data_IF_673887030740
#
_entry.id   IF_673887030740
#
_cell.length_a   1.000
_cell.length_b   1.000
_cell.length_c   1.000
_cell.angle_alpha   90.00
_cell.angle_beta   90.00
_cell.angle_gamma   90.00
#
_symmetry.space_group_name_H-M   'P 1'
#
loop_
_entity.id
_entity.type
_entity.pdbx_description
1 polymer ?
#
# COMPACT_ATOMS: atom_id res chain seq x y z
N UNK A 1 -19.52 -12.44 -39.11
CA UNK A 1 -17.87 -11.91 -38.56
C UNK A 1 -18.65 -10.30 -37.71
N UNK A 2 -19.31 -9.92 -36.16
CA UNK A 2 -19.48 -8.90 -35.60
C UNK A 2 -18.40 -7.74 -35.28
N UNK A 3 -18.21 -7.14 -36.05
CA UNK A 3 -17.27 -5.96 -35.70
C UNK A 3 -17.64 -5.32 -34.78
N UNK A 4 -16.91 -5.47 -33.92
CA UNK A 4 -16.71 -4.75 -32.34
C UNK A 4 -16.67 -3.35 -32.78
N UNK A 5 -17.47 -2.40 -32.94
CA UNK A 5 -17.72 -0.84 -32.97
C UNK A 5 -16.82 -0.30 -31.63
N UNK A 6 -15.88 -0.01 -31.28
CA UNK A 6 -15.87 1.10 -30.09
C UNK A 6 -16.91 1.81 -30.04
N UNK A 7 -17.06 2.17 -28.35
CA UNK A 7 -17.86 3.22 -27.84
C UNK A 7 -17.12 4.42 -28.22
N UNK A 8 -18.42 5.51 -28.43
CA UNK A 8 -18.36 6.78 -29.48
C UNK A 8 -17.08 7.58 -28.07
N UNK A 9 -15.91 8.32 -28.61
CA UNK A 9 -15.23 9.00 -27.79
C UNK A 9 -15.97 10.05 -27.17
N UNK A 10 -17.63 10.73 -28.01
CA UNK A 10 -17.97 11.75 -27.43
C UNK A 10 -19.19 11.03 -26.10
N UNK A 11 -19.27 9.82 -26.67
CA UNK A 11 -20.58 9.17 -25.24
C UNK A 11 -19.57 8.70 -24.36
N UNK A 12 -18.37 8.44 -24.50
CA UNK A 12 -17.57 8.08 -23.43
C UNK A 12 -17.20 9.06 -22.17
N UNK A 13 -16.84 10.32 -23.18
CA UNK A 13 -16.30 11.75 -21.95
C UNK A 13 -17.91 12.14 -21.48
N UNK A 14 -18.86 12.36 -21.89
CA UNK A 14 -20.14 12.78 -21.57
C UNK A 14 -20.45 11.54 -20.15
N UNK A 15 -19.87 10.56 -20.65
CA UNK A 15 -20.24 9.36 -19.08
C UNK A 15 -18.90 10.00 -17.60
N UNK A 16 -17.80 10.45 -18.32
CA UNK A 16 -16.86 10.53 -17.43
C UNK A 16 -17.14 11.94 -16.94
N UNK A 17 -18.05 12.96 -17.40
CA UNK A 17 -18.20 14.48 -16.80
C UNK A 17 -19.12 13.69 -15.58
N UNK A 18 -20.18 12.90 -16.29
CA UNK A 18 -21.32 12.38 -15.22
C UNK A 18 -21.01 11.73 -14.18
N UNK A 19 -20.26 10.85 -13.88
CA UNK A 19 -19.54 10.13 -13.04
C UNK A 19 -18.68 11.48 -12.20
N UNK A 20 -17.99 12.44 -12.70
CA UNK A 20 -17.33 13.55 -11.96
C UNK A 20 -18.69 14.43 -11.51
N UNK A 21 -19.22 14.97 -12.22
CA UNK A 21 -20.38 15.63 -11.52
C UNK A 21 -21.45 14.98 -10.47
N UNK A 22 -21.39 13.78 -10.26
CA UNK A 22 -21.60 13.00 -9.19
C UNK A 22 -21.07 13.11 -8.18
N UNK A 23 -20.05 12.95 -8.02
CA UNK A 23 -18.30 12.42 -7.24
C UNK A 23 -18.39 13.95 -6.97
N UNK A 24 -18.17 14.94 -7.47
CA UNK A 24 -18.52 16.34 -6.84
C UNK A 24 -19.19 16.77 -5.90
N UNK A 25 -20.36 16.49 -6.53
CA UNK A 25 -21.89 16.87 -5.81
C UNK A 25 -21.76 15.86 -4.32
N UNK A 26 -21.54 14.99 -4.27
CA UNK A 26 -20.90 14.08 -2.94
C UNK A 26 -20.20 14.54 -2.15
N UNK A 27 -18.86 15.48 -2.54
CA UNK A 27 -17.82 15.57 -1.99
C UNK A 27 -18.51 17.08 -1.72
N UNK A 28 -19.46 18.15 -1.98
CA UNK A 28 -19.85 19.27 -1.80
C UNK A 28 -21.31 18.97 -0.54
N UNK A 29 -21.54 18.03 -0.69
CA UNK A 29 -22.72 17.49 0.23
C UNK A 29 -22.16 16.91 1.66
N UNK A 30 -21.01 16.17 1.29
CA UNK A 30 -20.91 15.79 2.92
C UNK A 30 -19.14 15.55 2.13
N UNK A 31 -18.53 16.85 2.79
CA UNK A 31 -17.49 17.05 2.71
C UNK A 31 -16.54 16.22 3.66
N UNK A 32 -15.32 15.67 3.65
CA UNK A 32 -14.64 14.59 4.42
C UNK A 32 -14.15 15.46 5.57
N UNK A 33 -13.88 16.61 5.72
CA UNK A 33 -12.82 17.52 6.24
C UNK A 33 -14.60 17.72 7.69
N UNK A 34 -15.68 17.84 7.24
CA UNK A 34 -16.76 17.84 7.94
C UNK A 34 -17.40 16.73 8.35
N UNK A 35 -18.04 15.44 7.58
CA UNK A 35 -18.63 14.47 7.80
C UNK A 35 -17.50 13.34 7.27
N UNK A 36 -16.77 13.32 8.01
CA UNK A 36 -15.63 11.72 7.46
C UNK A 36 -16.50 10.89 6.84
N UNK A 37 -15.93 9.75 6.04
CA UNK A 37 -16.56 8.45 5.37
C UNK A 37 -16.11 7.39 6.50
N UNK A 38 -16.31 6.85 7.12
CA UNK A 38 -16.35 5.89 8.37
C UNK A 38 -15.08 4.66 7.71
N UNK A 39 -16.16 4.60 6.38
CA UNK A 39 -15.61 3.21 5.53
C UNK A 39 -14.49 3.58 5.12
N UNK A 40 -13.28 2.81 5.50
CA UNK A 40 -11.95 3.01 4.97
C UNK A 40 -11.87 2.86 3.25
N UNK A 41 -12.62 1.48 3.24
CA UNK A 41 -12.75 0.82 1.90
C UNK A 41 -13.45 2.02 1.29
N UNK A 42 -14.75 2.05 1.29
CA UNK A 42 -15.69 3.00 0.71
C UNK A 42 -15.04 4.39 0.18
N UNK A 43 -14.11 5.01 1.24
CA UNK A 43 -13.60 5.92 0.98
C UNK A 43 -12.66 5.89 -0.22
N UNK A 44 -11.32 4.69 -0.08
CA UNK A 44 -10.48 4.11 -0.98
C UNK A 44 -11.31 4.22 -2.31
N UNK A 45 -12.64 3.38 -2.86
CA UNK A 45 -13.16 3.32 -3.63
C UNK A 45 -13.74 4.53 -4.52
N UNK A 46 -14.07 5.59 -3.88
CA UNK A 46 -14.11 6.37 -4.51
C UNK A 46 -13.06 7.10 -5.08
N UNK A 47 -11.54 7.51 -4.51
CA UNK A 47 -10.28 7.61 -4.91
C UNK A 47 -10.52 6.78 -6.16
N UNK A 48 -10.20 5.55 -6.13
CA UNK A 48 -9.96 4.33 -7.80
C UNK A 48 -11.22 5.38 -8.61
N UNK A 49 -12.26 5.54 -8.45
CA UNK A 49 -13.26 6.11 -9.57
C UNK A 49 -13.06 7.53 -9.89
N UNK A 50 -12.19 8.39 -8.99
CA UNK A 50 -11.68 9.60 -9.25
C UNK A 50 -10.30 9.24 -10.34
N UNK A 51 -9.71 8.34 -10.15
CA UNK A 51 -8.43 7.90 -10.96
C UNK A 51 -8.68 7.38 -12.28
N UNK A 52 -9.44 6.44 -12.45
CA UNK A 52 -10.35 6.05 -13.25
C UNK A 52 -10.62 7.09 -14.78
N UNK A 53 -11.05 8.17 -13.84
CA UNK A 53 -11.92 9.23 -14.92
C UNK A 53 -10.97 10.15 -15.08
N UNK A 54 -9.14 10.14 -14.75
CA UNK A 54 -8.48 10.86 -15.03
C UNK A 54 -8.32 11.79 -14.00
N UNK A 55 -9.15 11.66 -12.76
CA UNK A 55 -8.41 12.72 -11.83
C UNK A 55 -7.77 12.42 -10.12
N UNK A 56 -6.63 11.86 -10.72
CA UNK A 56 -5.57 10.92 -10.31
C UNK A 56 -5.19 11.52 -8.53
N UNK A 57 -4.83 13.01 -8.97
CA UNK A 57 -4.83 14.05 -7.80
C UNK A 57 -6.07 13.91 -6.32
N UNK A 58 -6.78 13.35 -6.93
CA UNK A 58 -7.74 13.48 -6.15
C UNK A 58 -8.22 12.46 -5.28
N UNK A 59 -7.43 11.62 -6.11
CA UNK A 59 -7.19 10.04 -5.27
C UNK A 59 -6.21 9.68 -4.81
N UNK A 60 -4.72 10.64 -4.61
CA UNK A 60 -3.74 10.60 -3.91
C UNK A 60 -4.01 11.50 -2.68
N UNK A 61 -4.74 12.40 -2.64
CA UNK A 61 -5.64 13.18 -1.34
C UNK A 61 -6.15 12.51 -0.09
N UNK A 62 -7.11 11.62 -0.94
CA UNK A 62 -8.07 10.70 -0.20
C UNK A 62 -7.61 9.34 0.41
N UNK A 63 -5.96 9.43 -0.37
CA UNK A 63 -5.25 8.15 -0.11
C UNK A 63 -4.23 8.43 0.93
N UNK A 64 -3.98 9.79 0.64
CA UNK A 64 -2.73 11.00 1.98
C UNK A 64 -3.49 10.66 3.65
N UNK A 65 -4.95 10.92 3.18
CA UNK A 65 -5.87 10.96 4.60
C UNK A 65 -6.29 9.64 4.81
N UNK A 66 -6.72 9.04 4.13
CA UNK A 66 -6.75 7.26 4.53
C UNK A 66 -5.61 6.82 5.36
N UNK A 67 -4.10 7.26 4.86
CA UNK A 67 -3.20 7.02 5.72
C UNK A 67 -2.73 7.67 6.86
N UNK A 68 -3.49 8.86 6.97
CA UNK A 68 -3.38 9.72 8.28
C UNK A 68 -4.03 9.25 9.62
N UNK A 69 -5.24 8.37 9.08
CA UNK A 69 -6.35 7.75 10.02
C UNK A 69 -6.15 7.02 11.00
N UNK A 70 -6.60 7.17 12.13
CA UNK A 70 -6.05 6.00 13.17
C UNK A 70 -6.62 4.73 13.05
N UNK A 71 -5.63 3.67 13.56
CA UNK A 71 -6.21 2.57 13.13
C UNK A 71 -6.34 1.71 12.22
N UNK A 72 -4.99 2.38 11.07
CA UNK A 72 -4.63 1.02 10.00
C UNK A 72 -4.58 -0.08 10.03
N UNK A 73 -5.25 -1.24 9.48
CA UNK A 73 -5.28 -2.53 9.22
C UNK A 73 -3.69 -2.77 8.63
N UNK A 74 -2.37 -4.14 8.97
CA UNK A 74 -1.56 -4.35 7.86
C UNK A 74 -2.14 -4.31 6.60
N UNK A 75 -2.58 -4.80 6.20
CA UNK A 75 -3.48 -5.06 4.47
C UNK A 75 -3.75 -3.75 3.98
N UNK A 76 -4.55 -2.55 4.82
CA UNK A 76 -4.63 -1.41 4.74
C UNK A 76 -3.60 -0.76 4.16
N UNK A 77 -2.39 -0.60 4.83
CA UNK A 77 -1.18 0.10 4.49
C UNK A 77 -0.12 -0.74 3.74
N UNK A 78 -0.06 -1.82 3.40
CA UNK A 78 0.35 -2.36 2.27
C UNK A 78 -0.58 -1.50 0.99
N UNK A 79 -1.94 -1.93 1.11
CA UNK A 79 -2.48 -1.50 -0.27
C UNK A 79 -2.27 -0.10 -0.30
N UNK A 80 -1.81 0.63 0.42
CA UNK A 80 -1.75 2.22 0.34
C UNK A 80 -0.32 2.31 -0.31
N UNK A 81 0.55 1.72 0.09
CA UNK A 81 2.19 1.51 0.01
C UNK A 81 2.23 1.15 -1.57
N UNK A 82 1.26 0.22 -2.01
CA UNK A 82 1.37 -0.38 -3.26
C UNK A 82 0.54 0.59 -4.26
N UNK A 83 -0.11 1.60 -3.81
CA UNK A 83 -0.63 2.01 -4.64
C UNK A 83 0.55 3.53 -4.98
N UNK A 84 1.25 4.03 -3.74
CA UNK A 84 2.19 5.02 -4.35
C UNK A 84 2.93 4.41 -5.24
N UNK A 85 3.85 3.00 -5.24
CA UNK A 85 4.40 2.52 -6.14
C UNK A 85 3.85 3.03 -7.51
N UNK A 86 2.95 2.07 -7.72
CA UNK A 86 2.32 1.95 -9.10
C UNK A 86 1.66 2.87 -9.49
N UNK A 87 0.90 3.26 -8.82
CA UNK A 87 0.03 4.75 -9.25
C UNK A 87 0.59 6.49 -9.90
N UNK A 88 1.46 6.40 -8.64
CA UNK A 88 1.74 7.91 -8.46
C UNK A 88 3.64 7.73 -8.36
N UNK A 89 4.13 6.66 -8.39
CA UNK A 89 5.49 6.59 -8.66
C UNK A 89 5.99 7.61 -7.33
N UNK A 90 5.27 7.34 -5.96
CA UNK A 90 5.53 8.23 -4.89
C UNK A 90 6.63 7.67 -4.18
N UNK A 91 7.57 7.26 -4.19
CA UNK A 91 8.74 5.94 -3.16
C UNK A 91 9.18 6.13 -1.83
N UNK A 92 8.78 7.75 -1.67
CA UNK A 92 9.37 8.28 -0.19
C UNK A 92 7.97 7.91 0.79
N UNK A 93 6.39 8.38 -0.37
CA UNK A 93 5.53 7.87 0.94
C UNK A 93 5.15 6.24 0.25
N UNK A 94 5.75 5.77 -0.16
CA UNK A 94 5.46 4.06 -0.16
C UNK A 94 6.91 3.82 0.91
N UNK A 95 8.24 4.56 0.86
CA UNK A 95 9.23 3.71 2.15
C UNK A 95 8.70 4.40 3.30
N UNK A 96 8.08 5.52 3.58
CA UNK A 96 7.93 5.94 5.28
C UNK A 96 7.08 4.45 5.55
N UNK A 97 5.71 4.16 4.51
CA UNK A 97 4.55 2.82 5.14
C UNK A 97 5.63 1.41 5.60
N UNK A 98 6.25 1.21 4.32
CA UNK A 98 7.12 -0.07 4.24
C UNK A 98 7.92 -0.11 5.17
N UNK A 99 8.80 1.26 6.11
CA UNK A 99 9.69 1.06 6.92
C UNK A 99 9.28 1.06 8.37
N UNK A 100 7.82 1.28 8.50
CA UNK A 100 7.29 1.29 9.64
C UNK A 100 6.50 0.17 9.91
N UNK A 101 6.23 -0.53 8.75
CA UNK A 101 5.71 -2.05 9.14
C UNK A 101 7.08 -2.76 9.24
N UNK A 102 7.66 -3.10 8.85
CA UNK A 102 9.40 -3.50 8.29
C UNK A 102 9.91 -3.19 10.14
N UNK A 103 9.79 -2.46 10.85
CA UNK A 103 10.28 -2.22 12.13
C UNK A 103 9.50 -2.75 13.18
N UNK A 104 8.08 -2.09 12.71
CA UNK A 104 7.37 -2.65 13.67
C UNK A 104 7.11 -4.33 13.85
N UNK A 105 7.43 -4.86 12.74
CA UNK A 105 7.35 -6.20 12.71
C UNK A 105 8.65 -6.67 13.32
N UNK A 106 9.18 -6.13 13.52
CA UNK A 106 10.68 -6.76 14.17
C UNK A 106 10.66 -6.55 15.44
N UNK A 107 10.33 -4.95 15.96
CA UNK A 107 9.74 -5.09 17.26
C UNK A 107 8.84 -6.05 17.81
N UNK A 108 8.13 -6.38 17.32
CA UNK A 108 6.86 -7.66 17.73
C UNK A 108 7.48 -9.05 17.42
N UNK A 109 8.12 -9.45 16.53
CA UNK A 109 9.08 -10.67 17.00
C UNK A 109 10.05 -10.89 17.67
N UNK A 110 11.39 -9.71 18.15
CA UNK A 110 12.06 -9.79 18.85
C UNK A 110 11.05 -9.93 20.23
N UNK A 111 10.27 -8.85 20.72
CA UNK A 111 9.18 -9.06 21.92
C UNK A 111 8.43 -10.28 22.10
N UNK A 112 7.91 -11.26 21.13
CA UNK A 112 7.70 -12.39 21.01
C UNK A 112 8.53 -13.75 21.20
N UNK A 113 9.48 -13.61 20.72
CA UNK A 113 10.85 -14.23 21.53
C UNK A 113 11.18 -13.83 22.55
N UNK A 114 11.29 -13.09 23.52
CA UNK A 114 11.64 -13.05 24.71
C UNK A 114 10.66 -13.58 25.54
N UNK A 115 9.27 -12.95 25.17
CA UNK A 115 8.39 -13.16 26.10
C UNK A 115 7.32 -14.27 25.98
N UNK A 116 7.21 -14.35 24.89
CA UNK A 116 6.02 -15.49 24.22
C UNK A 116 5.17 -14.43 23.63
N UNK A 117 3.63 -14.42 23.09
CA UNK A 117 2.97 -14.16 22.17
C UNK A 117 2.05 -13.40 23.39
N UNK A 118 1.58 -14.27 24.35
CA UNK A 118 0.63 -13.54 25.66
C UNK A 118 0.85 -12.35 26.54
N UNK A 119 2.28 -12.57 26.49
CA UNK A 119 3.17 -11.42 27.71
C UNK A 119 3.80 -10.10 26.70
N UNK A 120 3.63 -10.31 25.61
CA UNK A 120 4.23 -9.13 24.67
C UNK A 120 2.43 -8.27 24.34
N UNK A 121 1.34 -8.42 24.87
CA UNK A 121 0.32 -7.98 24.85
C UNK A 121 -0.11 -8.35 23.58
N UNK A 122 0.09 -9.65 22.81
CA UNK A 122 -0.57 -9.65 21.62
C UNK A 122 -1.40 -10.98 21.65
N UNK A 123 -2.81 -11.20 20.70
CA UNK A 123 -2.87 -12.66 20.74
C UNK A 123 -2.63 -13.31 19.48
N UNK A 124 -2.63 -14.82 19.59
CA UNK A 124 -2.28 -15.19 18.94
C UNK A 124 -2.81 -14.91 17.08
N UNK A 125 -3.96 -14.10 16.71
CA UNK A 125 -4.14 -14.35 15.85
C UNK A 125 -3.66 -12.90 14.95
N UNK A 126 -3.16 -11.74 15.76
CA UNK A 126 -2.42 -10.50 15.57
C UNK A 126 -0.96 -10.93 15.41
N UNK A 127 -0.72 -11.88 15.71
CA UNK A 127 0.74 -12.07 15.28
C UNK A 127 0.79 -13.20 14.12
N UNK A 128 -0.15 -13.86 14.20
CA UNK A 128 -0.22 -14.68 12.70
C UNK A 128 -0.47 -13.73 11.86
N UNK A 129 -0.87 -12.60 11.70
CA UNK A 129 -1.64 -11.69 10.46
C UNK A 129 0.13 -11.09 10.44
N UNK A 130 0.54 -10.74 11.75
CA UNK A 130 2.02 -9.77 10.67
C UNK A 130 2.64 -11.23 10.57
N UNK A 131 3.13 -12.17 11.07
CA UNK A 131 3.92 -13.18 9.96
C UNK A 131 3.15 -13.74 8.63
N UNK A 132 2.02 -13.89 8.74
CA UNK A 132 1.34 -14.24 6.98
C UNK A 132 2.08 -12.76 6.14
N UNK A 133 2.10 -11.61 6.37
CA UNK A 133 2.06 -10.23 5.17
C UNK A 133 3.86 -9.88 5.96
N UNK A 134 4.57 -10.62 6.69
CA UNK A 134 5.88 -10.13 6.58
C UNK A 134 6.61 -10.43 5.10
N UNK A 135 6.49 -11.52 4.41
CA UNK A 135 7.48 -11.33 3.24
C UNK A 135 6.86 -10.22 2.25
N UNK A 136 5.26 -10.10 2.16
CA UNK A 136 5.13 -9.17 1.35
C UNK A 136 5.61 -7.42 1.69
N UNK A 137 5.82 -7.54 2.87
CA UNK A 137 6.41 -6.18 3.61
C UNK A 137 8.11 -5.84 3.03
N UNK A 138 8.41 -7.35 3.24
CA UNK A 138 10.26 -7.41 2.64
C UNK A 138 9.94 -7.07 1.54
N UNK A 139 9.07 -7.63 0.49
CA UNK A 139 9.42 -7.61 -0.77
C UNK A 139 9.04 -5.90 -1.07
N UNK A 140 7.97 -5.17 -0.67
CA UNK A 140 7.31 -4.42 -1.08
C UNK A 140 8.75 -3.46 -0.74
N UNK A 141 9.19 -3.62 0.61
CA UNK A 141 10.41 -2.42 1.35
C UNK A 141 11.67 -2.00 0.14
N UNK A 142 12.19 -3.50 0.25
CA UNK A 142 13.04 -4.05 -0.75
C UNK A 142 12.96 -3.49 -2.26
N UNK A 143 11.50 -3.42 -2.95
CA UNK A 143 11.43 -2.82 -4.03
C UNK A 143 11.28 -1.45 -4.04
N UNK A 144 10.69 -0.34 -3.06
CA UNK A 144 10.79 0.66 -2.84
C UNK A 144 12.16 1.58 -2.55
N UNK A 145 13.18 0.36 -1.86
CA UNK A 145 14.51 0.90 -2.16
C UNK A 145 15.15 0.94 -3.12
N UNK A 146 14.59 -0.17 -4.10
CA UNK A 146 15.60 -0.21 -5.55
C UNK A 146 15.45 1.14 -6.16
N UNK A 147 14.24 1.23 -6.49
CA UNK A 147 13.46 2.43 -7.48
C UNK A 147 14.08 3.59 -6.64
N UNK A 148 14.46 3.81 -5.78
CA UNK A 148 15.12 5.29 -4.73
C UNK A 148 16.64 5.00 -4.96
N UNK A 149 17.12 4.12 -5.91
CA UNK A 149 19.03 3.65 -5.51
C UNK A 149 19.62 3.96 -4.15
N UNK A 150 18.63 3.15 -3.03
CA UNK A 150 18.84 2.88 -1.58
C UNK A 150 19.73 1.34 -1.91
N UNK A 151 20.49 0.79 -2.30
CA UNK A 151 20.52 -0.30 -2.34
C UNK A 151 21.70 -0.82 -1.28
N UNK A 152 22.19 -0.25 -0.71
CA UNK A 152 22.42 -0.62 1.02
C UNK A 152 21.29 -1.01 1.95
N UNK A 153 20.40 -0.37 2.09
CA UNK A 153 19.33 -0.23 2.78
C UNK A 153 18.23 -1.57 2.12
N UNK A 154 18.35 -1.71 1.02
CA UNK A 154 17.85 -2.82 0.50
C UNK A 154 18.64 -4.15 0.39
N UNK A 155 19.75 -4.46 0.45
CA UNK A 155 21.05 -4.99 0.81
C UNK A 155 20.49 -5.79 2.04
N UNK A 156 20.68 -4.68 3.26
CA UNK A 156 20.05 -4.95 4.63
C UNK A 156 19.34 -5.67 4.90
N UNK A 157 18.30 -5.34 4.34
CA UNK A 157 16.87 -5.95 4.73
C UNK A 157 16.59 -7.29 3.93
N UNK A 158 17.26 -7.42 2.71
CA UNK A 158 17.42 -8.87 1.76
C UNK A 158 18.23 -9.85 2.86
N UNK A 159 19.26 -9.60 3.54
CA UNK A 159 20.51 -9.95 4.26
C UNK A 159 19.80 -10.57 5.37
N UNK A 160 19.10 -9.93 6.06
CA UNK A 160 18.23 -9.96 7.43
C UNK A 160 17.22 -11.07 7.20
N UNK A 161 16.37 -10.37 6.10
CA UNK A 161 15.18 -11.78 5.42
C UNK A 161 16.15 -13.22 5.32
N UNK A 162 16.93 -13.63 4.65
CA UNK A 162 17.83 -14.69 4.12
C UNK A 162 18.22 -15.29 5.06
N UNK A 163 18.73 -14.28 6.48
CA UNK A 163 18.79 -15.36 7.68
C UNK A 163 17.71 -16.39 8.75
N UNK A 164 16.80 -15.89 8.39
CA UNK A 164 15.51 -16.21 8.48
C UNK A 164 14.95 -17.71 7.30
N UNK A 165 14.99 -16.91 6.14
CA UNK A 165 14.72 -17.61 5.47
C UNK A 165 15.45 -18.08 4.46
N UNK A 166 16.69 -19.15 4.39
CA UNK A 166 17.85 -19.48 3.89
C UNK A 166 18.00 -20.12 2.23
N UNK A 167 16.53 -20.51 2.22
CA UNK A 167 16.33 -21.38 1.14
C UNK A 167 15.37 -20.70 0.08
N UNK A 168 15.07 -19.51 0.55
CA UNK A 168 14.84 -18.12 -0.53
C UNK A 168 16.21 -17.89 -1.94
N UNK A 169 15.57 -18.47 -2.63
CA UNK A 169 15.86 -18.08 -3.96
C UNK A 169 15.91 -16.79 -4.41
N UNK A 170 14.64 -16.50 -4.87
CA UNK A 170 14.39 -15.02 -5.02
C UNK A 170 14.75 -14.37 -4.60
N UNK A 171 14.96 -14.14 -3.15
CA UNK A 171 15.66 -13.06 -2.12
C UNK A 171 17.18 -12.94 -2.50
N UNK A 172 17.60 -14.45 -2.64
CA UNK A 172 19.17 -14.67 -2.71
C UNK A 172 19.04 -13.93 -4.30
N UNK A 173 18.40 -14.31 -5.68
CA UNK A 173 18.57 -13.31 -6.91
C UNK A 173 18.95 -11.90 -6.50
N UNK A 174 17.95 -11.26 -5.98
CA UNK A 174 17.63 -9.64 -5.58
C UNK A 174 19.02 -9.02 -4.84
N UNK A 175 19.57 -10.37 -3.87
CA UNK A 175 20.57 -10.06 -3.40
C UNK A 175 21.67 -9.68 -4.17
N UNK A 176 22.39 -10.70 -4.90
CA UNK A 176 23.43 -10.54 -5.87
C UNK A 176 23.02 -9.50 -6.82
N UNK A 177 21.65 -9.53 -7.23
CA UNK A 177 22.03 -8.54 -8.70
C UNK A 177 21.74 -6.79 -7.94
N UNK A 178 21.82 -6.97 -5.97
CA UNK A 178 22.14 -5.11 -5.93
C UNK A 178 23.29 -5.12 -5.63
N UNK A 179 24.09 -6.63 -5.25
CA UNK A 179 25.89 -6.32 -5.06
C UNK A 179 26.52 -6.03 -6.44
N UNK A 180 25.97 -6.44 -7.80
CA UNK A 180 26.83 -6.46 -9.14
C UNK A 180 26.69 -4.80 -9.31
#
# INVERSE_FOLDING_TARGET
MSKNKGADPEEVEALRLKVKQTLDQMEKNLPEKTIAIESKDLYYQIGQIYSEIGEKEIFREILDNLNERRSQSIQDKIRYGQVYIQDFKDFENAKIIFEELYNTYLEIENSVGIYGVKKSGLNQKTWNEWQNNYGEIVSSLVLTYQEMDLNREAESVLTTWLERNPSDINARKMLEEIQD
#
